data_IF_964988645274
#
_entry.id   IF_964988645274
#
_cell.length_a   1.000
_cell.length_b   1.000
_cell.length_c   1.000
_cell.angle_alpha   90.00
_cell.angle_beta   90.00
_cell.angle_gamma   90.00
#
_symmetry.space_group_name_H-M   'P 1'
#
loop_
_entity.id
_entity.type
_entity.pdbx_description
1 polymer ?
#
# COMPACT_ATOMS: atom_id res chain seq x y z
N UNK A 1 6.53 1.31 35.14
CA UNK A 1 5.29 0.27 34.58
C UNK A 1 4.74 0.50 33.07
N UNK A 2 4.61 1.93 32.71
CA UNK A 2 4.11 2.28 31.29
C UNK A 2 4.83 1.42 30.49
N UNK A 3 5.89 1.17 29.78
CA UNK A 3 7.00 0.50 29.22
C UNK A 3 6.41 -1.41 29.39
N UNK A 4 6.24 -1.63 30.22
CA UNK A 4 5.72 -3.19 30.45
C UNK A 4 4.30 -3.43 29.85
N UNK A 5 3.70 -2.80 29.51
CA UNK A 5 2.18 -2.87 29.22
C UNK A 5 2.02 -2.83 27.52
N UNK A 6 2.75 -1.73 27.16
CA UNK A 6 2.71 -1.19 25.56
C UNK A 6 2.24 0.04 25.20
N UNK A 7 1.97 0.88 26.68
CA UNK A 7 1.06 1.98 26.43
C UNK A 7 1.97 3.00 26.45
N UNK A 8 1.79 4.13 25.77
CA UNK A 8 2.46 4.96 25.69
C UNK A 8 2.13 5.93 26.86
N UNK A 9 3.17 7.17 27.70
CA UNK A 9 2.43 7.63 29.17
C UNK A 9 1.34 8.47 28.67
N UNK A 10 1.08 9.16 27.60
CA UNK A 10 0.05 10.19 26.91
C UNK A 10 -0.93 9.21 26.53
N UNK A 11 -1.21 7.73 26.26
CA UNK A 11 -1.64 7.12 25.22
C UNK A 11 -3.17 7.20 26.52
N UNK A 12 -3.97 7.88 26.28
CA UNK A 12 -5.65 6.70 27.25
C UNK A 12 -6.56 6.06 26.83
N UNK A 13 -5.67 5.17 26.03
CA UNK A 13 -6.40 3.84 24.91
C UNK A 13 -5.69 2.69 25.78
N UNK A 14 -5.89 1.88 25.56
CA UNK A 14 -5.70 0.68 26.12
C UNK A 14 -4.82 -0.24 24.67
N UNK A 15 -3.89 -1.04 24.91
CA UNK A 15 -3.63 -1.53 23.44
C UNK A 15 -4.54 -2.12 22.86
N UNK A 16 -5.90 -2.71 22.96
CA UNK A 16 -6.78 -3.30 22.47
C UNK A 16 -7.60 -1.92 21.79
N UNK A 17 -7.88 -1.32 22.57
CA UNK A 17 -8.50 -0.15 22.22
C UNK A 17 -8.06 0.54 21.17
N UNK A 18 -6.46 0.79 21.03
CA UNK A 18 -6.25 1.68 20.12
C UNK A 18 -6.12 0.43 18.64
N UNK A 19 -5.83 -0.50 18.79
CA UNK A 19 -6.27 -1.72 17.78
C UNK A 19 -7.81 -1.10 16.65
N UNK A 20 -8.22 -0.77 17.68
CA UNK A 20 -10.02 -0.63 17.42
C UNK A 20 -9.86 0.64 16.52
N UNK A 21 -9.25 2.02 17.44
CA UNK A 21 -9.14 2.65 16.88
C UNK A 21 -8.31 2.91 15.15
N UNK A 22 -7.10 2.36 15.44
CA UNK A 22 -6.43 1.88 14.04
C UNK A 22 -7.46 1.45 12.80
N UNK A 23 -8.17 0.46 13.32
CA UNK A 23 -8.81 -0.35 12.23
C UNK A 23 -10.04 0.88 11.92
N UNK A 24 -10.92 1.57 12.80
CA UNK A 24 -11.75 1.84 12.17
C UNK A 24 -11.67 3.34 11.61
N UNK A 25 -10.31 4.17 11.81
CA UNK A 25 -9.92 5.21 11.13
C UNK A 25 -9.49 4.57 10.00
N UNK A 26 -9.05 3.31 9.43
CA UNK A 26 -8.29 2.98 8.34
C UNK A 26 -9.68 2.35 7.02
N UNK A 27 -10.81 2.08 7.72
CA UNK A 27 -11.51 1.39 7.12
C UNK A 27 -13.06 2.42 6.90
N UNK A 28 -13.19 3.27 7.77
CA UNK A 28 -14.25 3.92 7.61
C UNK A 28 -13.89 5.11 6.19
N UNK A 29 -15.20 5.12 5.57
CA UNK A 29 -15.12 6.15 4.90
C UNK A 29 -14.72 8.24 5.53
N UNK A 30 -14.57 7.88 6.66
CA UNK A 30 -14.39 9.45 6.98
C UNK A 30 -13.93 9.32 8.91
N UNK A 31 -13.52 10.09 9.28
CA UNK A 31 -13.07 9.80 10.98
C UNK A 31 -14.01 9.93 11.72
N UNK A 32 -15.42 11.07 11.23
CA UNK A 32 -16.79 10.86 11.89
C UNK A 32 -17.18 9.67 11.73
N UNK A 33 -17.36 9.02 10.84
CA UNK A 33 -17.86 7.55 10.73
C UNK A 33 -17.27 6.68 11.69
N UNK A 34 -16.34 6.70 11.73
CA UNK A 34 -15.18 5.57 12.43
C UNK A 34 -15.27 5.89 13.97
N UNK A 35 -15.86 7.31 14.32
CA UNK A 35 -15.86 7.44 15.68
C UNK A 35 -17.44 7.17 16.24
N UNK A 36 -18.59 7.34 15.37
CA UNK A 36 -19.61 6.66 14.95
C UNK A 36 -19.72 5.23 15.41
N UNK A 37 -19.13 4.81 14.48
CA UNK A 37 -18.77 2.88 14.58
C UNK A 37 -17.67 2.60 16.08
N UNK A 38 -17.34 3.54 16.28
CA UNK A 38 -16.35 2.77 17.91
C UNK A 38 -17.29 3.32 18.85
N UNK A 39 -18.62 4.16 18.85
CA UNK A 39 -19.37 3.96 19.29
C UNK A 39 -20.19 3.41 19.97
N UNK A 40 -20.84 2.95 18.62
CA UNK A 40 -21.66 1.96 18.31
C UNK A 40 -21.66 0.45 18.98
N UNK A 41 -20.70 -0.12 18.24
CA UNK A 41 -19.92 -1.61 18.29
C UNK A 41 -18.70 -1.81 19.01
N UNK A 42 -17.85 -0.81 20.20
CA UNK A 42 -17.01 -0.87 21.16
C UNK A 42 -17.55 0.00 22.54
N UNK A 43 -18.60 0.39 22.31
CA UNK A 43 -19.21 1.68 23.72
C UNK A 43 -17.99 2.47 23.95
N UNK A 44 -17.38 3.19 22.82
CA UNK A 44 -16.56 3.94 24.16
C UNK A 44 -16.78 5.33 22.91
N UNK A 45 -16.64 6.35 23.47
CA UNK A 45 -16.79 7.52 23.07
C UNK A 45 -15.04 7.93 22.48
N UNK A 46 -15.05 7.92 21.32
CA UNK A 46 -13.99 8.62 20.90
C UNK A 46 -14.17 9.78 20.01
N UNK A 47 -13.63 11.63 20.39
CA UNK A 47 -14.02 12.00 19.25
C UNK A 47 -12.90 11.87 17.59
N UNK A 48 -13.48 11.97 16.66
CA UNK A 48 -13.15 11.88 15.02
C UNK A 48 -11.61 12.71 15.17
N UNK A 49 -11.44 13.70 15.62
CA UNK A 49 -9.90 14.63 16.15
C UNK A 49 -8.87 13.40 16.67
N UNK A 50 -9.29 12.67 18.05
CA UNK A 50 -8.58 11.41 18.70
C UNK A 50 -8.60 10.72 17.69
N UNK A 51 -9.43 9.85 16.92
CA UNK A 51 -9.45 8.42 15.92
C UNK A 51 -8.10 8.83 14.55
N UNK A 52 -8.71 10.81 13.88
CA UNK A 52 -7.40 10.91 13.04
C UNK A 52 -6.00 10.54 13.91
N UNK A 53 -5.63 11.41 15.13
CA UNK A 53 -4.43 11.49 15.50
C UNK A 53 -4.10 10.36 15.58
N UNK A 54 -4.57 9.16 16.19
CA UNK A 54 -4.03 7.78 16.55
C UNK A 54 -4.31 7.04 15.45
N UNK A 55 -4.86 7.38 14.66
CA UNK A 55 -4.57 6.31 13.34
C UNK A 55 -3.53 7.05 12.34
N UNK A 56 -3.61 7.94 12.22
CA UNK A 56 -2.12 8.54 11.75
C UNK A 56 -0.88 8.15 12.93
N UNK A 57 -0.56 8.09 13.69
CA UNK A 57 0.27 8.17 14.81
C UNK A 57 1.21 6.37 14.20
N UNK A 58 -0.15 5.46 14.64
CA UNK A 58 -0.13 4.25 14.26
C UNK A 58 0.38 3.94 12.68
N UNK A 59 0.07 4.60 12.04
CA UNK A 59 0.54 4.48 10.54
C UNK A 59 1.80 5.15 10.20
N UNK A 60 2.48 6.12 11.14
CA UNK A 60 3.83 6.21 11.17
C UNK A 60 4.65 5.59 11.46
N UNK A 61 4.16 4.82 12.63
CA UNK A 61 5.06 4.03 13.56
C UNK A 61 4.63 2.74 12.56
N UNK A 62 3.82 2.33 11.59
CA UNK A 62 4.35 1.08 10.92
C UNK A 62 4.90 1.32 9.51
N UNK A 63 5.15 2.75 9.28
CA UNK A 63 6.30 2.80 8.04
C UNK A 63 7.28 2.86 8.74
N UNK A 64 7.67 3.66 9.53
CA UNK A 64 9.04 3.56 10.54
C UNK A 64 9.52 2.09 10.78
N UNK A 65 8.80 1.11 11.14
CA UNK A 65 9.26 -0.64 11.48
C UNK A 65 9.32 -0.81 10.02
N UNK A 66 8.40 -0.62 9.24
CA UNK A 66 8.42 -1.52 7.76
C UNK A 66 10.18 -0.78 7.14
N UNK A 67 10.20 0.32 7.64
CA UNK A 67 11.47 1.56 6.61
C UNK A 67 13.12 0.23 7.48
N UNK A 68 12.99 0.17 9.19
CA UNK A 68 14.08 -0.33 9.27
C UNK A 68 14.00 -1.76 9.12
N UNK A 69 12.33 -2.66 8.73
CA UNK A 69 12.94 -3.72 8.46
C UNK A 69 13.62 -4.10 7.04
N UNK A 70 13.50 -3.46 6.31
CA UNK A 70 13.72 -2.97 4.94
C UNK A 70 15.42 -3.15 5.07
N UNK A 71 16.05 -1.88 5.70
CA UNK A 71 16.99 -1.74 6.32
C UNK A 71 18.39 -2.64 6.58
N UNK A 72 17.49 -3.39 7.60
CA UNK A 72 18.07 -4.53 8.28
C UNK A 72 18.19 -5.88 7.13
N UNK A 73 17.04 -5.87 6.76
CA UNK A 73 17.28 -6.88 5.19
C UNK A 73 18.52 -6.34 4.17
N UNK A 74 18.99 -5.38 3.85
CA UNK A 74 19.15 -4.71 3.18
C UNK A 74 21.32 -4.72 3.71
N UNK A 75 20.86 -4.94 4.98
CA UNK A 75 22.65 -5.48 5.52
C UNK A 75 22.81 -6.73 5.61
N UNK A 76 21.89 -8.01 5.62
CA UNK A 76 22.52 -9.28 4.83
C UNK A 76 23.55 -9.57 4.13
N UNK A 77 23.83 -10.54 4.80
CA UNK A 77 24.77 -10.82 3.42
C UNK A 77 24.38 -11.35 1.79
N UNK A 78 24.36 -11.66 0.50
CA UNK A 78 23.72 -12.19 -0.24
C UNK A 78 22.82 -13.53 -0.32
N UNK A 79 23.38 -14.51 0.35
CA UNK A 79 22.91 -15.59 0.56
C UNK A 79 21.82 -15.53 1.63
N UNK A 80 21.99 -14.47 2.39
CA UNK A 80 20.81 -14.65 3.59
C UNK A 80 19.85 -13.41 3.52
N UNK A 81 20.57 -12.25 2.19
CA UNK A 81 19.28 -12.01 1.18
C UNK A 81 18.23 -12.72 0.30
N UNK A 82 18.54 -14.40 0.42
CA UNK A 82 17.36 -15.21 -0.69
C UNK A 82 16.71 -16.16 0.00
N UNK A 83 16.43 -15.82 1.69
CA UNK A 83 15.54 -16.03 2.69
C UNK A 83 14.54 -14.72 2.66
N UNK A 84 13.02 -14.72 2.11
CA UNK A 84 12.17 -14.03 2.40
C UNK A 84 12.43 -13.85 4.07
N UNK A 85 11.75 -12.15 4.01
CA UNK A 85 11.88 -12.12 5.56
C UNK A 85 10.87 -12.44 6.40
N UNK A 86 9.62 -12.80 5.51
CA UNK A 86 8.42 -13.03 5.89
C UNK A 86 7.70 -14.56 5.69
N UNK A 87 6.83 -15.18 5.90
CA UNK A 87 6.38 -16.88 5.83
C UNK A 87 5.44 -16.67 4.93
N UNK A 88 4.82 -15.38 4.29
CA UNK A 88 3.81 -15.24 3.16
C UNK A 88 4.73 -14.55 2.15
N UNK A 89 5.66 -15.33 0.89
CA UNK A 89 6.16 -15.50 -0.02
C UNK A 89 5.11 -15.50 -1.26
N UNK A 90 5.02 -14.79 -1.98
CA UNK A 90 4.16 -15.08 -3.30
C UNK A 90 5.08 -16.55 -3.82
N UNK A 91 4.38 -17.09 -5.03
CA UNK A 91 5.48 -17.90 -5.75
C UNK A 91 5.91 -16.88 -6.90
N UNK A 92 5.18 -16.40 -7.44
CA UNK A 92 6.06 -14.75 -8.59
C UNK A 92 5.36 -13.63 -7.88
N UNK A 93 6.03 -12.47 -7.63
CA UNK A 93 6.06 -11.52 -7.50
C UNK A 93 5.91 -10.67 -9.43
N UNK A 94 4.82 -10.43 -9.51
CA UNK A 94 4.94 -9.29 -10.82
C UNK A 94 4.92 -8.10 -10.43
N UNK A 95 5.36 -7.60 -11.35
CA UNK A 95 5.64 -5.91 -11.50
C UNK A 95 5.11 -5.48 -12.51
N UNK A 96 3.50 -5.24 -13.09
CA UNK A 96 3.14 -4.48 -14.17
C UNK A 96 3.44 -3.24 -14.17
N UNK A 97 4.22 -2.23 -15.30
CA UNK A 97 4.16 -0.98 -14.89
C UNK A 97 2.94 -0.54 -16.23
N UNK A 98 2.25 -0.03 -16.51
CA UNK A 98 1.47 0.83 -17.95
C UNK A 98 1.70 2.35 -17.63
N UNK A 99 1.58 3.02 -19.35
CA UNK A 99 1.99 4.24 -19.58
C UNK A 99 1.24 4.57 -20.81
N UNK A 100 0.69 5.46 -20.16
CA UNK A 100 -0.85 6.10 -20.92
C UNK A 100 -1.27 7.64 -20.97
N UNK A 101 -2.14 7.78 -21.67
CA UNK A 101 -2.96 9.44 -21.58
C UNK A 101 -4.28 9.00 -21.26
N UNK A 102 -4.82 9.79 -20.03
CA UNK A 102 -6.08 9.99 -19.84
C UNK A 102 -6.76 11.04 -19.75
N UNK A 103 -7.59 11.65 -20.41
CA UNK A 103 -8.92 13.03 -20.33
C UNK A 103 -9.07 13.21 -19.28
N UNK A 104 -8.93 14.06 -18.54
CA UNK A 104 -9.34 14.75 -17.34
C UNK A 104 -9.96 16.08 -17.50
N UNK A 105 -11.39 16.20 -17.23
CA UNK A 105 -11.76 17.13 -17.49
C UNK A 105 -12.44 17.02 -16.05
N UNK A 106 -12.11 18.51 -15.64
CA UNK A 106 -12.65 18.91 -14.94
C UNK A 106 -13.87 19.75 -15.01
N UNK A 107 -15.15 19.27 -14.18
CA UNK A 107 -16.05 19.65 -14.26
C UNK A 107 -16.60 20.77 -13.50
N UNK A 108 -15.81 21.37 -12.49
CA UNK A 108 -16.61 22.71 -11.35
C UNK A 108 -15.62 23.89 -12.67
N UNK A 109 -14.43 23.23 -13.38
CA UNK A 109 -14.07 24.71 -13.77
C UNK A 109 -14.79 24.48 -15.31
N UNK A 110 -15.36 26.03 -14.91
CA UNK A 110 -16.06 27.06 -16.40
C UNK A 110 -15.13 27.93 -16.94
N UNK A 111 -14.11 27.23 -17.12
CA UNK A 111 -13.02 27.96 -18.26
C UNK A 111 -13.31 28.35 -19.50
N UNK A 112 -13.43 29.63 -19.72
CA UNK A 112 -13.85 30.10 -20.72
C UNK A 112 -12.93 30.42 -21.59
N UNK A 113 -11.62 30.48 -21.25
CA UNK A 113 -10.13 30.78 -21.61
C UNK A 113 -9.88 29.74 -23.15
N UNK A 114 -9.60 30.12 -24.32
CA UNK A 114 -9.24 30.03 -25.32
C UNK A 114 -7.22 29.32 -25.32
N UNK A 115 -6.96 29.42 -23.97
CA UNK A 115 -5.59 28.89 -23.52
C UNK A 115 -5.60 27.80 -22.98
N UNK A 116 -6.76 26.89 -22.62
CA UNK A 116 -6.72 25.97 -21.52
C UNK A 116 -5.67 25.02 -22.23
N UNK A 117 -4.68 24.04 -21.11
CA UNK A 117 -3.80 23.20 -21.35
C UNK A 117 -4.83 22.02 -21.54
N UNK A 118 -4.88 21.37 -22.80
CA UNK A 118 -5.79 20.15 -23.15
C UNK A 118 -5.83 19.38 -22.19
N UNK A 119 -7.61 18.40 -22.26
CA UNK A 119 -7.59 17.68 -21.29
C UNK A 119 -6.69 16.38 -21.12
N UNK A 120 -5.87 16.37 -22.03
CA UNK A 120 -4.94 15.11 -21.51
C UNK A 120 -3.56 15.13 -20.89
N UNK A 121 -3.72 14.16 -20.07
CA UNK A 121 -2.81 13.85 -18.60
C UNK A 121 -2.01 12.54 -18.87
N UNK A 122 -0.45 12.46 -18.73
CA UNK A 122 -0.09 11.07 -18.52
C UNK A 122 -0.17 10.76 -17.21
N UNK A 123 -0.64 9.20 -17.78
CA UNK A 123 -0.76 8.18 -16.92
C UNK A 123 0.57 7.03 -16.54
N UNK A 124 0.78 7.08 -15.28
CA UNK A 124 1.64 6.14 -15.01
C UNK A 124 0.72 5.33 -13.85
N UNK A 125 0.97 4.06 -14.42
CA UNK A 125 0.17 3.34 -13.60
C UNK A 125 1.28 1.81 -13.19
N UNK A 126 1.19 1.19 -11.99
CA UNK A 126 2.14 0.52 -11.80
C UNK A 126 0.81 -0.88 -10.81
N UNK A 127 0.63 -1.88 -10.97
CA UNK A 127 0.44 -3.07 -10.31
C UNK A 127 1.63 -4.03 -9.93
N UNK A 128 1.35 -4.44 -8.57
CA UNK A 128 2.24 -5.69 -8.15
C UNK A 128 1.40 -6.58 -7.31
N UNK A 129 1.40 -7.99 -8.46
CA UNK A 129 0.83 -8.64 -8.38
C UNK A 129 1.13 -10.23 -7.65
N UNK A 130 0.71 -10.98 -6.59
CA UNK A 130 1.36 -12.32 -6.30
C UNK A 130 0.97 -13.05 -7.70
N UNK A 131 1.07 -14.21 -8.39
CA UNK A 131 1.46 -14.81 -9.85
C UNK A 131 1.83 -16.05 -9.19
N UNK A 132 0.88 -16.94 -9.50
CA UNK A 132 1.82 -18.73 -9.98
C UNK A 132 2.02 -18.66 -11.20
N UNK A 133 3.37 -19.55 -10.80
CA UNK A 133 4.19 -20.04 -12.40
C UNK A 133 3.40 -21.66 -12.39
N UNK A 134 3.82 -22.19 -13.51
CA UNK A 134 4.28 -23.81 -13.68
C UNK A 134 5.65 -23.98 -13.95
N UNK A 135 6.28 -24.58 -12.67
CA UNK A 135 7.82 -25.07 -12.86
C UNK A 135 8.02 -26.37 -14.54
N UNK A 136 8.49 -25.82 -15.63
CA UNK A 136 8.92 -26.65 -16.46
C UNK A 136 10.05 -27.17 -16.53
N UNK A 137 10.17 -28.35 -16.70
CA UNK A 137 11.65 -29.20 -16.61
C UNK A 137 12.92 -28.43 -18.14
N UNK A 138 11.72 -28.26 -18.89
CA UNK A 138 12.31 -27.85 -20.14
C UNK A 138 11.85 -26.68 -21.19
N UNK A 139 12.44 -25.92 -21.74
CA UNK A 139 11.87 -24.28 -22.40
C UNK A 139 10.20 -25.23 -22.77
N UNK A 140 9.19 -24.28 -22.17
CA UNK A 140 7.75 -24.24 -22.94
C UNK A 140 7.60 -23.98 -24.55
N UNK A 141 8.70 -22.84 -25.55
CA UNK A 141 8.59 -22.60 -25.62
C UNK A 141 9.89 -22.71 -26.70
N UNK A 142 10.51 -23.82 -27.31
CA UNK A 142 11.98 -24.52 -27.41
C UNK A 142 12.16 -23.71 -28.94
N UNK A 143 10.95 -23.60 -29.46
CA UNK A 143 11.70 -22.79 -30.97
C UNK A 143 11.04 -21.56 -30.83
N UNK A 144 11.99 -20.85 -31.03
CA UNK A 144 11.84 -19.17 -31.81
C UNK A 144 11.16 -18.76 -32.47
N UNK A 145 9.94 -18.03 -32.58
CA UNK A 145 9.36 -17.28 -33.76
C UNK A 145 10.41 -16.94 -34.58
N UNK A 146 9.85 -17.00 -35.94
CA UNK A 146 10.95 -17.08 -37.16
C UNK A 146 10.78 -15.43 -37.39
N UNK A 147 9.53 -14.84 -36.40
CA UNK A 147 9.68 -13.11 -36.69
C UNK A 147 11.10 -12.42 -35.91
N UNK A 148 11.29 -13.06 -34.37
CA UNK A 148 12.72 -12.83 -34.04
C UNK A 148 13.50 -13.30 -34.59
N UNK A 149 13.70 -14.53 -35.43
CA UNK A 149 15.21 -14.29 -35.92
C UNK A 149 15.28 -13.94 -37.15
N UNK A 150 14.29 -13.23 -38.01
CA UNK A 150 14.59 -12.48 -39.23
C UNK A 150 15.44 -11.22 -39.02
N UNK A 151 16.86 -10.90 -38.70
CA UNK A 151 17.27 -9.73 -38.57
C UNK A 151 17.29 -8.37 -40.07
N UNK A 152 16.28 -8.81 -41.03
CA UNK A 152 16.09 -8.01 -42.06
C UNK A 152 14.58 -7.25 -41.84
N UNK A 153 14.42 -6.98 -40.57
CA UNK A 153 13.04 -6.31 -40.29
C UNK A 153 13.94 -5.37 -39.46
#
# INVERSE_FOLDING_TARGET
MTKLIGVEPDCPFSPGMLKKIAYAGTQASSFVQAAKDLHALAEVEVTAKRVERWTKRVGHERIAEVGASAEAYRKLPLPDQRKSPTNQVPQVACVQMDGGRIQIRDRNNVSTDDNAKGHWRESLIGCCLSMASEEYAEDPCPIIPQTFVDPAR
#
